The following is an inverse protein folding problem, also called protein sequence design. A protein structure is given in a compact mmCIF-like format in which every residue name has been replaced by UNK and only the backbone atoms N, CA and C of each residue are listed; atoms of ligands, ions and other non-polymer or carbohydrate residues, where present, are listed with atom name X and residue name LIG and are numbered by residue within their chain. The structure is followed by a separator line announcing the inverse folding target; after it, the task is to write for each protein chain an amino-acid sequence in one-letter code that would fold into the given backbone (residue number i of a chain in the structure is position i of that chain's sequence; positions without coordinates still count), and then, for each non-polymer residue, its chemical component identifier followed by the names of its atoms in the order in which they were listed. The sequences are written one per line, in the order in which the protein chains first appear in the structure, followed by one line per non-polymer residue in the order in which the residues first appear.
data_IF_573460990778
#
_entry.id   IF_573460990778
#
_cell.length_a   1.000
_cell.length_b   1.000
_cell.length_c   1.000
_cell.angle_alpha   90.00
_cell.angle_beta   90.00
_cell.angle_gamma   90.00
#
_symmetry.space_group_name_H-M   'P 1'
#
loop_
_entity.id
_entity.type
_entity.pdbx_description
1 polymer ?
#
# COMPACT_ATOMS: atom_id res chain seq x y z
N UNK A 1 -22.12 -6.82 -11.99
CA UNK A 1 -21.59 -5.83 -12.58
C UNK A 1 -20.80 -5.95 -13.93
N UNK A 2 -21.33 -5.29 -14.92
CA UNK A 2 -20.23 -5.78 -16.24
C UNK A 2 -19.12 -4.78 -15.77
N UNK A 3 -17.99 -5.98 -16.14
CA UNK A 3 -16.44 -5.44 -16.04
C UNK A 3 -15.93 -4.85 -17.65
N UNK A 4 -15.65 -3.96 -17.89
CA UNK A 4 -14.88 -3.99 -19.61
C UNK A 4 -13.36 -4.20 -19.33
N UNK A 5 -13.71 -5.34 -20.33
CA UNK A 5 -12.49 -5.92 -20.58
C UNK A 5 -10.70 -5.09 -20.59
N UNK A 6 -10.91 -4.11 -20.78
CA UNK A 6 -9.81 -2.86 -20.89
C UNK A 6 -9.98 -2.13 -19.66
N UNK A 7 -10.99 -2.01 -18.70
CA UNK A 7 -10.56 -1.94 -17.34
C UNK A 7 -10.53 -3.14 -16.23
N UNK A 8 -9.38 -3.65 -16.55
CA UNK A 8 -9.28 -4.49 -15.68
C UNK A 8 -9.90 -4.68 -14.37
N UNK A 9 -10.78 -4.99 -13.37
CA UNK A 9 -10.41 -4.62 -11.86
C UNK A 9 -9.21 -5.01 -11.46
N UNK A 10 -9.19 -3.70 -10.44
CA UNK A 10 -7.88 -3.17 -10.00
C UNK A 10 -8.02 -4.84 -9.29
N UNK A 11 -6.65 -5.50 -9.78
CA UNK A 11 -6.04 -6.82 -8.97
C UNK A 11 -6.43 -6.00 -7.34
N UNK A 12 -6.24 -6.83 -6.46
CA UNK A 12 -5.45 -6.65 -5.05
C UNK A 12 -3.87 -7.02 -5.15
N UNK A 13 -2.90 -6.55 -4.95
CA UNK A 13 -1.75 -6.83 -5.35
C UNK A 13 -2.15 -7.61 -3.61
N UNK A 14 -0.94 -8.75 -4.13
CA UNK A 14 -0.73 -9.60 -2.57
C UNK A 14 0.79 -10.00 -2.31
N UNK A 15 0.97 -9.41 -0.86
CA UNK A 15 1.96 -8.98 -0.60
C UNK A 15 2.16 -10.18 0.64
N UNK A 16 3.37 -11.54 0.66
CA UNK A 16 3.89 -11.95 1.48
C UNK A 16 4.72 -11.05 2.61
N UNK A 17 4.28 -10.80 3.96
CA UNK A 17 5.07 -10.22 5.09
C UNK A 17 5.66 -10.83 5.45
N UNK A 18 6.21 -12.55 5.17
CA UNK A 18 6.97 -12.96 5.72
C UNK A 18 7.92 -13.49 4.71
N UNK A 19 8.13 -13.05 3.78
CA UNK A 19 8.78 -13.10 2.42
C UNK A 19 9.70 -11.89 2.33
N UNK A 20 10.14 -11.56 1.29
CA UNK A 20 11.05 -10.50 0.68
C UNK A 20 10.51 -9.31 0.61
N UNK A 21 9.17 -9.25 0.36
CA UNK A 21 8.59 -7.85 0.02
C UNK A 21 7.89 -7.60 1.53
N UNK A 22 8.13 -7.96 2.70
CA UNK A 22 7.50 -7.67 3.52
C UNK A 22 8.31 -6.91 4.67
N UNK A 23 9.22 -6.44 4.23
CA UNK A 23 10.51 -5.43 4.69
C UNK A 23 9.56 -4.00 4.69
N UNK A 24 10.26 -3.13 5.71
CA UNK A 24 9.61 -1.87 5.48
C UNK A 24 9.80 -0.71 4.39
N UNK A 25 11.02 -0.73 3.82
CA UNK A 25 11.17 -0.06 2.57
C UNK A 25 10.74 -0.85 1.45
N UNK A 26 10.48 -1.56 1.22
CA UNK A 26 9.15 -2.22 0.14
C UNK A 26 8.10 -1.38 0.92
N UNK A 27 7.33 -1.79 1.45
CA UNK A 27 5.66 -1.37 1.86
C UNK A 27 6.06 0.38 1.96
N UNK A 28 7.33 1.16 1.88
CA UNK A 28 7.00 2.68 1.86
C UNK A 28 7.15 2.68 0.48
N UNK A 29 7.50 1.86 -0.63
CA UNK A 29 7.78 2.58 -2.11
C UNK A 29 6.40 1.45 -2.72
N UNK A 30 5.73 1.23 -2.02
CA UNK A 30 4.47 0.75 -2.68
C UNK A 30 3.24 1.99 -2.05
N UNK A 31 3.57 2.24 -0.86
CA UNK A 31 2.64 3.69 -0.26
C UNK A 31 2.84 4.78 -1.37
N UNK A 32 4.03 4.93 -2.06
CA UNK A 32 4.71 6.00 -2.52
C UNK A 32 3.83 5.47 -4.10
N UNK A 33 4.02 4.38 -5.06
CA UNK A 33 3.68 4.03 -6.03
C UNK A 33 2.01 4.13 -6.63
N UNK A 34 1.64 3.59 -4.85
CA UNK A 34 -0.10 3.39 -5.01
C UNK A 34 -0.57 4.74 -4.92
N UNK A 35 -0.28 5.98 -3.71
CA UNK A 35 -0.56 6.96 -3.80
C UNK A 35 -0.71 7.85 -4.61
N UNK A 36 0.15 7.63 -5.90
CA UNK A 36 0.76 8.53 -7.15
C UNK A 36 -0.20 7.87 -7.95
N UNK A 37 -0.93 6.57 -7.88
CA UNK A 37 -1.92 5.98 -8.35
C UNK A 37 -3.41 6.53 -8.26
N UNK A 38 -3.27 6.30 -7.24
CA UNK A 38 -4.92 6.82 -6.84
C UNK A 38 -5.10 8.66 -6.37
N UNK A 39 -3.89 9.11 -7.11
CA UNK A 39 -4.27 10.56 -7.41
C UNK A 39 -3.69 11.37 -6.09
N UNK A 40 -3.32 10.79 -4.91
CA UNK A 40 -2.73 11.69 -3.72
C UNK A 40 -1.30 13.00 -4.33
N UNK A 41 -1.84 13.72 -3.04
CA UNK A 41 -1.24 14.56 -3.51
C UNK A 41 0.36 14.33 -2.70
N UNK A 42 1.39 14.62 -3.32
CA UNK A 42 2.80 14.25 -2.60
C UNK A 42 3.01 14.63 -1.14
N UNK A 43 2.27 15.77 -0.89
CA UNK A 43 2.45 16.25 1.00
C UNK A 43 1.41 14.93 1.23
N UNK A 44 0.65 14.69 1.02
CA UNK A 44 -0.43 13.08 1.94
C UNK A 44 0.51 11.77 1.78
N UNK A 45 0.81 11.80 1.10
CA UNK A 45 1.85 10.48 0.20
C UNK A 45 2.66 10.25 1.43
N UNK A 46 3.57 12.31 1.39
CA UNK A 46 4.53 12.32 2.51
C UNK A 46 4.01 12.28 3.70
N UNK A 47 3.35 12.56 4.29
CA UNK A 47 2.68 12.43 5.42
C UNK A 47 2.09 10.71 6.20
N UNK A 48 1.96 10.04 4.98
CA UNK A 48 1.65 8.76 5.34
C UNK A 48 2.67 7.91 5.56
N UNK A 49 3.70 8.26 4.85
CA UNK A 49 5.00 7.53 4.85
C UNK A 49 5.44 7.98 6.04
N UNK A 50 5.62 8.85 6.46
CA UNK A 50 6.38 9.51 7.70
C UNK A 50 5.75 8.72 9.21
N UNK A 51 4.51 8.97 8.81
CA UNK A 51 3.91 8.02 10.02
C UNK A 51 4.27 6.70 9.75
N UNK A 52 4.52 6.12 8.77
CA UNK A 52 5.32 4.35 8.68
C UNK A 52 6.86 4.20 9.03
N UNK A 53 7.23 5.33 9.16
CA UNK A 53 8.52 5.54 9.71
C UNK A 53 8.97 5.98 10.92
N UNK A 54 7.65 6.48 11.41
CA UNK A 54 7.98 6.60 13.35
C UNK A 54 7.01 5.70 14.07
N UNK A 55 6.79 4.84 13.47
CA UNK A 55 5.96 3.60 14.12
C UNK A 55 6.94 2.10 14.44
N UNK A 56 6.21 1.23 14.96
CA UNK A 56 7.29 0.13 15.08
C UNK A 56 6.36 -0.77 13.91
N UNK A 57 6.76 -1.64 13.28
CA UNK A 57 6.80 -2.54 12.10
C UNK A 57 5.47 -3.04 11.81
N UNK A 58 4.77 -3.54 13.52
CA UNK A 58 2.81 -3.20 13.30
C UNK A 58 1.96 -2.07 12.73
N UNK A 59 2.83 -1.33 13.78
CA UNK A 59 2.44 -0.01 13.94
C UNK A 59 2.13 0.63 11.83
N UNK A 60 3.09 0.51 11.25
CA UNK A 60 3.64 0.22 9.86
C UNK A 60 2.43 -0.40 9.22
N UNK A 61 2.61 -1.89 9.01
CA UNK A 61 1.56 -1.99 8.53
C UNK A 61 0.27 -2.06 8.46
N UNK A 62 -0.45 -1.52 9.79
CA UNK A 62 -1.54 -1.22 9.72
C UNK A 62 -1.75 0.37 9.49
N UNK A 63 -0.63 0.92 8.93
CA UNK A 63 -1.28 2.56 8.85
C UNK A 63 -1.10 1.73 7.12
N UNK A 64 -0.64 1.26 6.79
CA UNK A 64 -0.46 0.84 5.14
C UNK A 64 -1.44 0.12 4.58
N UNK A 65 -2.17 -0.73 5.77
CA UNK A 65 -3.50 -1.33 5.88
C UNK A 65 -4.84 -0.49 5.70
N UNK A 66 -4.36 0.91 6.51
CA UNK A 66 -5.81 1.50 6.63
C UNK A 66 -6.04 2.25 5.53
N UNK A 67 -4.58 2.76 4.59
CA UNK A 67 -4.98 3.64 3.80
C UNK A 67 -5.14 2.75 2.34
N UNK A 68 -4.29 1.63 2.21
CA UNK A 68 -4.57 1.00 1.14
C UNK A 68 -5.22 -0.31 1.03
N UNK A 69 -5.14 -0.72 2.09
CA UNK A 69 -6.04 -2.18 2.25
C UNK A 69 -7.00 -3.04 1.21
N UNK A 70 -7.54 -1.62 0.40
CA UNK A 70 -8.84 -1.77 -0.75
C UNK A 70 -8.12 -2.06 -2.19
N UNK A 71 -6.65 -2.13 -2.08
CA UNK A 71 -6.08 -2.39 -2.98
C UNK A 71 -4.76 -3.20 -2.66
N UNK A 72 -4.34 -3.90 -1.56
CA UNK A 72 -3.14 -4.89 -1.31
C UNK A 72 -4.18 -5.60 -0.43
N UNK A 73 -3.65 -6.80 -0.56
CA UNK A 73 -3.81 -8.05 0.60
C UNK A 73 -2.42 -8.27 1.45
N UNK A 74 -2.21 -8.30 2.40
CA UNK A 74 -1.48 -8.23 3.01
C UNK A 74 -0.96 -9.91 3.92
N UNK A 75 -0.28 -10.71 3.53
CA UNK A 75 -0.80 -12.11 4.34
C UNK A 75 0.76 -12.21 5.54
N UNK A 76 -0.03 -12.27 6.47
CA UNK A 76 1.14 -12.65 7.69
C UNK A 76 1.21 -14.03 8.01
#
# INVERSE_FOLDING_TARGET
MIVDKNKKPIRPIEIDLNGPEGNAYVLMGYAQRLGRQLGMSQSRIDAIIKVMMLTNYDGLIKTFDDQFGDYVILYK
#
